data_IF_181529915261
#
_entry.id   IF_181529915261
#
_cell.length_a   1.000
_cell.length_b   1.000
_cell.length_c   1.000
_cell.angle_alpha   90.00
_cell.angle_beta   90.00
_cell.angle_gamma   90.00
#
_symmetry.space_group_name_H-M   'P 1'
#
loop_
_entity.id
_entity.type
_entity.pdbx_description
1 polymer ?
#
# COMPACT_ATOMS: atom_id res chain seq x y z
N UNK A 1 44.60 -33.26 5.34
CA UNK A 1 44.58 -32.29 3.86
C UNK A 1 43.46 -31.18 4.00
N UNK A 2 43.94 -30.11 4.13
CA UNK A 2 42.70 -28.61 4.28
C UNK A 2 42.84 -28.53 3.22
N UNK A 3 41.48 -28.31 3.24
CA UNK A 3 40.79 -27.07 1.81
C UNK A 3 40.46 -25.92 2.48
N UNK A 4 40.87 -25.00 2.20
CA UNK A 4 40.75 -23.27 2.58
C UNK A 4 39.85 -22.98 1.74
N UNK A 5 38.73 -22.11 2.28
CA UNK A 5 37.75 -21.14 1.74
C UNK A 5 38.25 -20.00 1.62
N UNK A 6 38.49 -19.25 0.56
CA UNK A 6 39.43 -18.18 0.89
C UNK A 6 37.97 -17.02 0.63
N UNK A 7 36.55 -17.36 0.96
CA UNK A 7 35.90 -16.24 0.82
C UNK A 7 34.84 -15.79 2.19
N UNK A 8 35.61 -16.13 2.80
CA UNK A 8 35.72 -15.49 4.60
C UNK A 8 36.10 -13.98 4.58
N UNK A 9 35.77 -13.24 3.70
CA UNK A 9 36.26 -11.69 3.86
C UNK A 9 35.09 -11.35 5.12
N UNK A 10 35.50 -11.14 6.28
CA UNK A 10 35.54 -10.43 7.52
C UNK A 10 35.16 -9.09 7.10
N UNK A 11 33.98 -8.19 7.34
CA UNK A 11 33.66 -7.13 7.20
C UNK A 11 34.36 -6.45 7.91
N UNK A 12 35.77 -5.62 7.94
CA UNK A 12 36.50 -5.00 8.65
C UNK A 12 35.48 -4.22 10.04
N UNK A 13 35.69 -3.74 10.68
CA UNK A 13 34.88 -2.74 11.85
C UNK A 13 35.04 -1.37 11.45
N UNK A 14 36.21 -1.07 10.79
CA UNK A 14 36.86 0.17 10.10
C UNK A 14 36.01 0.43 9.04
N UNK A 15 35.20 -0.30 8.22
CA UNK A 15 34.31 -0.26 7.12
C UNK A 15 32.91 -0.17 7.31
N UNK A 16 32.50 -0.29 8.48
CA UNK A 16 31.13 0.23 8.89
C UNK A 16 31.62 1.83 9.66
N UNK A 17 32.53 2.59 9.60
CA UNK A 17 32.28 3.54 9.74
C UNK A 17 31.56 5.10 8.60
N UNK A 18 29.99 4.77 9.30
CA UNK A 18 28.96 5.93 9.25
C UNK A 18 29.89 7.35 9.11
N UNK A 19 30.03 7.45 8.21
CA UNK A 19 30.63 9.43 8.36
C UNK A 19 29.92 9.63 9.50
N UNK A 20 30.53 10.66 10.31
CA UNK A 20 30.03 11.63 11.34
C UNK A 20 29.24 12.88 10.97
N UNK A 21 28.39 12.38 9.94
CA UNK A 21 27.49 13.85 9.59
C UNK A 21 26.12 13.24 9.49
N UNK A 22 25.88 12.40 10.48
CA UNK A 22 24.41 12.00 10.89
C UNK A 22 24.17 13.35 12.23
N UNK A 23 23.62 14.59 11.41
CA UNK A 23 23.26 15.85 12.19
C UNK A 23 22.20 15.31 13.40
N UNK A 24 22.53 14.87 15.08
CA UNK A 24 21.65 15.02 15.89
C UNK A 24 20.23 15.44 16.22
N UNK A 25 19.94 16.26 15.02
CA UNK A 25 18.23 17.10 14.82
C UNK A 25 17.33 16.11 14.53
N UNK A 26 17.96 15.41 13.57
CA UNK A 26 16.57 14.27 12.76
C UNK A 26 16.06 12.56 13.95
N UNK A 27 17.33 12.63 14.79
CA UNK A 27 16.59 11.87 16.20
C UNK A 27 15.70 12.63 17.40
N UNK A 28 15.91 13.93 17.29
CA UNK A 28 15.19 14.87 18.27
C UNK A 28 14.13 14.97 17.28
N UNK A 29 13.84 14.89 16.02
CA UNK A 29 12.80 14.97 14.94
C UNK A 29 11.85 13.89 15.71
N UNK A 30 12.46 12.78 15.15
CA UNK A 30 11.72 11.30 15.44
C UNK A 30 11.07 11.44 16.75
N UNK A 31 12.05 11.84 17.95
CA UNK A 31 11.15 11.74 19.18
C UNK A 31 10.20 12.38 18.97
N UNK A 32 10.34 13.54 18.61
CA UNK A 32 9.04 14.46 19.21
C UNK A 32 7.79 13.85 18.24
N UNK A 33 8.32 13.23 17.04
CA UNK A 33 7.04 12.91 16.01
C UNK A 33 6.75 11.42 16.41
N UNK A 34 7.54 10.54 17.36
CA UNK A 34 6.92 9.83 18.33
C UNK A 34 5.89 10.17 19.30
N UNK A 35 6.05 10.87 20.38
CA UNK A 35 5.76 11.67 21.67
C UNK A 35 4.09 12.27 21.24
N UNK A 36 4.18 13.23 20.35
CA UNK A 36 2.78 13.67 19.08
C UNK A 36 1.98 12.71 18.63
N UNK A 37 2.66 11.46 18.27
CA UNK A 37 1.60 10.52 17.87
C UNK A 37 0.65 9.76 18.85
N UNK A 38 1.74 9.46 19.65
CA UNK A 38 0.94 8.71 21.24
C UNK A 38 0.24 9.70 21.97
N UNK A 39 0.83 10.93 21.92
CA UNK A 39 -0.27 11.71 22.40
C UNK A 39 -1.49 11.87 21.77
N UNK A 40 -1.83 12.07 20.39
CA UNK A 40 -2.67 12.22 19.16
C UNK A 40 -4.00 11.20 19.45
N UNK A 41 -2.90 9.91 19.41
CA UNK A 41 -3.58 8.46 19.73
C UNK A 41 -4.54 8.26 21.13
N UNK A 42 -4.01 9.20 22.39
CA UNK A 42 -4.64 9.31 23.68
C UNK A 42 -3.93 8.52 24.80
N UNK A 43 -2.73 8.20 24.55
CA UNK A 43 -2.11 7.11 25.24
C UNK A 43 -1.37 8.02 26.15
N UNK A 44 -1.24 7.21 27.05
CA UNK A 44 -0.22 7.57 28.19
C UNK A 44 1.24 7.00 27.81
N UNK A 45 2.58 7.02 27.85
CA UNK A 45 3.56 5.94 28.35
C UNK A 45 3.13 5.13 28.20
N UNK A 46 2.65 4.97 29.47
CA UNK A 46 2.55 3.54 30.06
C UNK A 46 1.64 2.61 29.45
N UNK A 47 1.01 3.58 28.62
CA UNK A 47 -0.75 2.37 27.69
C UNK A 47 0.16 2.13 26.44
N UNK A 48 1.30 2.96 25.82
CA UNK A 48 1.64 3.05 24.64
C UNK A 48 2.57 2.35 24.94
N UNK A 49 2.79 2.08 25.86
CA UNK A 49 4.30 0.85 25.71
C UNK A 49 3.92 -0.36 25.85
N UNK A 50 3.14 -0.47 26.54
CA UNK A 50 2.22 -2.05 27.16
C UNK A 50 1.50 -2.61 25.90
N UNK A 51 1.00 -1.39 25.02
CA UNK A 51 0.35 -1.53 23.42
C UNK A 51 1.27 -2.07 22.17
N UNK A 52 2.39 -1.57 22.50
CA UNK A 52 3.31 -1.67 21.85
C UNK A 52 4.52 -3.01 22.11
N UNK A 53 4.27 -3.56 22.94
CA UNK A 53 4.81 -4.88 23.77
C UNK A 53 6.43 -4.32 24.17
N UNK A 54 6.47 -3.11 24.74
CA UNK A 54 7.77 -2.88 24.97
C UNK A 54 8.23 -2.52 26.20
N UNK A 55 9.23 -2.86 27.27
CA UNK A 55 9.18 -1.99 28.76
C UNK A 55 8.91 -0.40 28.86
N UNK A 56 8.63 -0.32 29.31
CA UNK A 56 8.06 1.24 29.65
C UNK A 56 9.28 2.30 29.80
N UNK A 57 10.53 2.16 30.64
CA UNK A 57 11.86 2.73 30.59
C UNK A 57 12.07 2.37 29.15
N UNK A 58 12.29 1.45 28.65
CA UNK A 58 12.99 1.38 27.38
C UNK A 58 12.45 2.30 26.58
N UNK A 59 10.64 2.87 26.31
CA UNK A 59 10.09 3.13 25.56
C UNK A 59 10.46 4.67 26.05
N UNK A 60 10.39 5.16 27.16
CA UNK A 60 10.56 6.75 27.51
C UNK A 60 11.77 7.06 26.94
N UNK A 61 13.06 6.58 27.15
CA UNK A 61 14.41 6.20 26.16
C UNK A 61 13.91 6.49 24.78
N UNK A 62 13.40 5.88 24.15
CA UNK A 62 13.19 5.76 22.57
C UNK A 62 12.29 7.40 22.34
N UNK A 63 11.63 7.77 23.06
CA UNK A 63 10.70 8.97 23.10
C UNK A 63 11.42 10.10 23.35
N UNK A 64 12.17 10.32 24.45
CA UNK A 64 13.09 11.24 24.56
C UNK A 64 14.49 11.51 23.74
N UNK A 65 15.01 10.45 22.90
CA UNK A 65 15.76 10.46 22.56
C UNK A 65 15.68 10.50 20.95
N UNK A 66 14.99 9.31 20.77
CA UNK A 66 15.13 8.97 18.92
C UNK A 66 16.45 8.27 18.86
N UNK A 67 17.12 7.95 19.58
CA UNK A 67 18.29 7.56 19.32
C UNK A 67 17.98 5.52 19.05
N UNK A 68 18.91 5.28 18.35
CA UNK A 68 18.84 3.82 17.64
C UNK A 68 17.24 3.30 18.23
N UNK A 69 15.88 3.34 17.77
CA UNK A 69 14.66 3.27 17.91
C UNK A 69 14.50 2.19 16.82
N UNK A 70 14.66 0.37 17.50
CA UNK A 70 14.69 -0.32 15.87
C UNK A 70 13.24 -0.60 15.10
N UNK A 71 13.49 -0.79 13.92
CA UNK A 71 12.68 -0.64 12.59
C UNK A 71 11.24 -1.45 13.05
N UNK A 72 11.75 -2.63 13.92
CA UNK A 72 10.20 -3.11 14.12
C UNK A 72 9.62 -2.75 15.42
N UNK A 73 10.05 -1.53 16.07
CA UNK A 73 8.98 -1.21 17.31
C UNK A 73 8.66 0.39 16.22
N UNK A 74 9.21 1.13 15.27
CA UNK A 74 8.89 2.28 14.37
C UNK A 74 7.40 1.34 13.43
N UNK A 75 7.81 0.20 13.13
CA UNK A 75 6.89 -0.59 12.09
C UNK A 75 5.84 -0.38 13.21
N UNK A 76 5.58 -0.89 14.31
CA UNK A 76 4.43 -1.12 15.22
C UNK A 76 3.41 0.44 15.92
N UNK A 77 4.54 0.82 15.94
CA UNK A 77 4.12 2.86 16.44
C UNK A 77 2.95 2.70 15.16
N UNK A 78 3.40 3.11 14.20
CA UNK A 78 2.70 3.09 12.42
C UNK A 78 1.80 2.15 12.05
N UNK A 79 1.60 1.45 12.84
CA UNK A 79 0.36 0.28 12.63
C UNK A 79 -0.83 0.90 13.35
N UNK A 80 -0.49 1.12 15.07
CA UNK A 80 -1.39 1.11 16.28
C UNK A 80 -1.70 2.74 15.58
N UNK A 81 -0.51 3.63 15.58
CA UNK A 81 -1.56 5.45 15.23
C UNK A 81 -1.81 5.48 14.18
N UNK A 82 -2.04 4.24 12.87
CA UNK A 82 -2.73 4.31 11.75
C UNK A 82 -1.68 5.17 10.99
N UNK A 83 -0.20 5.56 10.69
CA UNK A 83 0.45 6.09 9.71
C UNK A 83 1.50 5.77 9.03
N UNK A 84 1.88 6.40 7.65
CA UNK A 84 2.34 5.69 7.03
C UNK A 84 3.98 5.93 7.72
N UNK A 85 4.81 4.71 7.39
CA UNK A 85 6.13 4.72 8.31
C UNK A 85 6.94 5.67 7.73
N UNK A 86 7.45 6.06 6.25
CA UNK A 86 7.56 6.78 5.63
C UNK A 86 6.98 8.35 6.52
N UNK A 87 6.05 8.98 6.95
CA UNK A 87 5.68 9.77 7.54
C UNK A 87 6.30 10.10 9.24
N UNK A 88 6.08 8.38 9.70
CA UNK A 88 7.11 8.70 11.01
C UNK A 88 8.41 8.99 11.45
N UNK A 89 9.15 8.63 9.93
CA UNK A 89 10.74 8.53 10.21
C UNK A 89 10.73 10.06 9.28
N UNK A 90 10.15 10.83 8.19
CA UNK A 90 10.70 12.17 7.50
C UNK A 90 9.73 13.07 8.28
N UNK A 91 8.57 12.98 8.64
CA UNK A 91 7.63 13.88 9.36
C UNK A 91 7.14 14.81 7.82
N UNK A 92 7.24 13.78 6.55
CA UNK A 92 6.41 14.24 5.44
C UNK A 92 5.36 13.38 4.86
N UNK A 93 4.27 13.86 4.65
CA UNK A 93 3.58 12.72 4.06
C UNK A 93 3.75 12.81 2.27
N UNK A 94 4.17 11.43 2.08
CA UNK A 94 4.46 11.22 0.76
C UNK A 94 2.95 11.15 0.06
N UNK A 95 1.96 10.99 0.44
CA UNK A 95 0.87 11.11 0.06
C UNK A 95 0.13 12.06 0.02
N UNK A 96 -0.49 12.51 -0.99
CA UNK A 96 -0.91 13.36 -1.18
C UNK A 96 -2.23 13.59 -0.87
N UNK A 97 -2.79 14.59 -0.06
CA UNK A 97 -4.21 14.87 0.32
C UNK A 97 -5.47 15.92 -0.01
N UNK A 98 -5.03 16.35 -1.38
CA UNK A 98 -5.80 17.23 -1.83
C UNK A 98 -5.79 16.96 -3.59
N UNK A 99 -4.62 16.37 -4.01
CA UNK A 99 -5.23 15.82 -5.34
C UNK A 99 -4.20 14.80 -5.69
N UNK A 100 -3.99 13.94 -6.51
CA UNK A 100 -3.14 13.16 -7.05
C UNK A 100 -3.45 13.07 -8.69
N UNK A 101 -2.05 13.31 -9.92
CA UNK A 101 -2.59 13.67 -11.03
C UNK A 101 -1.44 12.39 -11.56
N UNK A 102 -2.59 11.04 -12.29
CA UNK A 102 -1.61 10.03 -12.55
C UNK A 102 -1.68 10.24 -14.23
N UNK A 103 -0.32 10.21 -14.81
CA UNK A 103 -0.17 10.28 -16.50
C UNK A 103 -0.85 9.40 -17.05
N UNK A 104 -1.07 9.12 -18.12
CA UNK A 104 -1.45 8.26 -19.13
C UNK A 104 -0.04 7.20 -19.07
N UNK A 105 -0.69 6.08 -19.09
CA UNK A 105 0.53 4.93 -18.86
C UNK A 105 1.50 4.61 -17.52
N UNK A 106 1.18 5.72 -16.91
CA UNK A 106 1.09 6.12 -15.53
C UNK A 106 1.38 5.31 -14.21
N UNK A 107 -0.14 4.66 -14.42
CA UNK A 107 -0.90 4.14 -12.91
C UNK A 107 0.93 3.28 -12.26
N UNK A 108 0.10 2.53 -11.14
CA UNK A 108 1.10 1.98 -10.21
C UNK A 108 0.34 0.21 -10.65
N UNK A 109 1.54 -0.37 -11.08
CA UNK A 109 1.00 -1.83 -11.55
C UNK A 109 0.62 -2.54 -10.17
N UNK A 110 -0.43 -3.19 -9.85
CA UNK A 110 -1.02 -4.09 -9.03
C UNK A 110 -1.61 -5.36 -9.64
N UNK A 111 -0.57 -6.55 -8.55
CA UNK A 111 -0.77 -7.85 -9.15
C UNK A 111 -1.65 -8.36 -8.37
N UNK A 112 -3.33 -8.84 -8.64
CA UNK A 112 -4.54 -9.33 -8.31
C UNK A 112 -4.69 -10.35 -8.90
N UNK A 113 -5.03 -11.00 -10.29
CA UNK A 113 -6.05 -11.87 -10.29
C UNK A 113 -5.08 -11.90 -11.52
N UNK A 114 -4.81 -13.48 -12.25
CA UNK A 114 -4.22 -13.81 -13.12
C UNK A 114 -4.97 -13.39 -14.28
N UNK A 115 -4.80 -13.40 -15.48
CA UNK A 115 -5.68 -12.70 -16.60
C UNK A 115 -5.89 -11.05 -16.66
N UNK A 116 -5.66 -10.39 -15.61
CA UNK A 116 -6.23 -9.28 -15.34
C UNK A 116 -4.43 -8.55 -14.97
N UNK A 117 -4.65 -6.62 -15.91
CA UNK A 117 -3.55 -6.23 -15.47
C UNK A 117 -4.41 -4.57 -14.78
N UNK A 118 -4.01 -4.38 -13.63
CA UNK A 118 -4.32 -3.52 -12.93
C UNK A 118 -3.53 -2.59 -12.78
N UNK A 119 -4.01 -1.47 -13.18
CA UNK A 119 -3.16 0.12 -12.46
C UNK A 119 -3.90 0.69 -11.69
N UNK A 120 -3.73 1.09 -10.50
CA UNK A 120 -3.86 1.63 -9.35
C UNK A 120 -3.40 3.23 -9.75
N UNK A 121 -5.16 4.32 -10.27
CA UNK A 121 -4.83 5.46 -10.65
C UNK A 121 -4.64 6.45 -9.33
N UNK A 122 -4.59 6.12 -8.31
CA UNK A 122 -4.54 6.58 -6.89
C UNK A 122 -3.63 6.30 -5.58
N UNK A 123 -2.71 5.72 -6.37
CA UNK A 123 -1.77 4.80 -5.38
C UNK A 123 -0.79 5.66 -4.31
N UNK A 124 -1.17 7.06 -4.44
CA UNK A 124 0.03 8.49 -3.67
C UNK A 124 -1.33 9.03 -2.91
N UNK A 125 -2.99 8.98 -3.25
CA UNK A 125 -3.75 9.67 -2.58
C UNK A 125 -4.15 8.92 -1.16
N UNK A 126 -3.67 9.93 -0.12
CA UNK A 126 -4.59 9.56 1.29
C UNK A 126 -5.89 9.42 1.37
N UNK A 127 -6.11 8.49 2.38
CA UNK A 127 -7.51 8.58 2.79
C UNK A 127 -8.83 8.26 1.64
N UNK A 128 -8.64 7.43 0.86
CA UNK A 128 -9.19 7.09 -0.28
C UNK A 128 -10.57 6.36 0.53
N UNK A 129 -11.34 6.89 -0.47
CA UNK A 129 -12.70 6.32 0.16
C UNK A 129 -13.09 5.34 -1.30
N UNK A 130 -12.54 5.81 -2.37
CA UNK A 130 -12.50 4.75 -3.46
C UNK A 130 -11.57 4.45 -4.00
N UNK A 131 -11.17 3.44 -4.25
CA UNK A 131 -9.76 2.82 -5.22
C UNK A 131 -10.19 2.69 -6.83
N UNK A 132 -9.68 3.80 -7.40
CA UNK A 132 -9.86 3.84 -8.95
C UNK A 132 -8.96 2.87 -9.36
N UNK A 133 -9.17 1.88 -10.33
CA UNK A 133 -8.17 1.22 -11.11
C UNK A 133 -8.44 1.08 -12.74
N UNK A 134 -7.57 1.32 -13.53
CA UNK A 134 -7.23 0.86 -14.99
C UNK A 134 -6.95 -0.56 -14.87
N UNK A 135 -7.95 -1.09 -15.68
CA UNK A 135 -8.03 -2.90 -15.70
C UNK A 135 -7.78 -2.79 -17.30
N UNK A 136 -7.09 -4.01 -17.62
CA UNK A 136 -6.63 -4.09 -19.11
C UNK A 136 -7.29 -5.86 -18.41
N UNK A 137 -8.13 -6.42 -19.89
CA UNK A 137 -8.20 -7.91 -20.27
C UNK A 137 -7.89 -7.89 -21.65
N UNK A 138 -7.13 -9.50 -21.43
CA UNK A 138 -6.74 -10.11 -22.10
C UNK A 138 -7.84 -11.21 -23.57
N UNK A 139 -7.80 -10.84 -24.42
CA UNK A 139 -8.69 -11.86 -25.55
C UNK A 139 -8.69 -13.20 -24.95
N UNK A 140 -9.33 -14.28 -25.03
CA UNK A 140 -9.07 -15.80 -24.98
C UNK A 140 -8.39 -16.29 -23.75
N UNK A 141 -8.43 -15.54 -22.83
CA UNK A 141 -8.02 -15.84 -21.40
C UNK A 141 -9.98 -16.21 -20.43
N UNK A 142 -9.46 -17.04 -19.92
CA UNK A 142 -10.50 -17.71 -18.93
C UNK A 142 -10.75 -16.58 -18.28
N UNK A 143 -12.33 -16.43 -18.01
CA UNK A 143 -12.64 -15.84 -16.70
C UNK A 143 -11.67 -15.88 -15.54
N UNK A 144 -11.29 -14.83 -14.44
CA UNK A 144 -10.67 -15.19 -13.68
C UNK A 144 -11.78 -15.71 -12.43
N UNK A 145 -11.46 -16.80 -11.27
CA UNK A 145 -12.01 -17.25 -10.18
C UNK A 145 -13.08 -16.02 -10.22
N UNK A 146 -14.82 -16.35 -10.02
CA UNK A 146 -15.44 -15.43 -9.41
C UNK A 146 -15.17 -14.62 -7.90
N UNK A 147 -15.32 -13.87 -7.81
CA UNK A 147 -14.99 -13.12 -6.22
C UNK A 147 -16.25 -12.02 -6.17
N UNK A 148 -16.09 -12.16 -4.61
CA UNK A 148 -17.42 -11.17 -4.16
C UNK A 148 -16.25 -10.23 -2.62
N UNK A 149 -16.58 -9.33 -2.80
CA UNK A 149 -16.58 -8.01 -1.61
C UNK A 149 -16.99 -6.82 -1.29
N UNK A 150 -17.13 -6.55 -0.03
CA UNK A 150 -17.74 -5.28 0.53
C UNK A 150 -18.25 -3.92 -0.33
N UNK A 151 -18.49 -3.21 0.27
CA UNK A 151 -18.66 -1.92 -0.42
C UNK A 151 -19.48 -1.91 -1.88
N UNK A 152 -19.13 -1.23 -2.69
CA UNK A 152 -20.10 -0.94 -4.01
C UNK A 152 -19.12 -0.88 -5.16
N UNK A 153 -19.09 -0.90 -6.32
CA UNK A 153 -18.31 -1.13 -7.86
C UNK A 153 -19.28 -0.82 -8.52
N UNK A 154 -18.26 0.27 -9.38
CA UNK A 154 -18.71 0.93 -10.57
C UNK A 154 -17.68 0.73 -11.76
N UNK A 155 -17.91 0.42 -13.34
CA UNK A 155 -17.11 0.15 -14.38
C UNK A 155 -17.38 0.81 -15.53
N UNK A 156 -16.23 1.58 -15.97
CA UNK A 156 -16.90 2.12 -17.68
C UNK A 156 -15.68 1.49 -18.51
N UNK A 157 -16.51 1.02 -19.81
CA UNK A 157 -15.36 0.18 -20.87
C UNK A 157 -14.80 1.90 -21.18
N UNK A 158 -13.37 2.11 -21.16
CA UNK A 158 -12.92 2.99 -22.03
C UNK A 158 -12.20 2.14 -23.72
N UNK A 159 -12.38 0.76 -24.03
CA UNK A 159 -12.01 0.45 -25.14
C UNK A 159 -12.21 -0.98 -25.25
N UNK A 160 -12.98 -1.27 -26.22
CA UNK A 160 -13.11 -3.06 -26.46
C UNK A 160 -14.83 -2.99 -25.75
N UNK A 161 -14.52 -4.58 -25.71
CA UNK A 161 -15.74 -5.05 -24.96
C UNK A 161 -15.57 -5.44 -23.97
N UNK A 162 -16.15 -5.74 -22.75
CA UNK A 162 -16.01 -6.33 -21.16
C UNK A 162 -17.28 -7.53 -21.10
N UNK A 163 -16.99 -8.58 -21.21
CA UNK A 163 -18.24 -9.62 -20.30
C UNK A 163 -18.53 -9.62 -18.86
N UNK A 164 -19.23 -9.01 -18.13
CA UNK A 164 -19.31 -9.09 -16.49
C UNK A 164 -20.37 -10.09 -16.50
N UNK A 165 -19.97 -11.36 -15.87
CA UNK A 165 -20.65 -12.43 -14.99
C UNK A 165 -20.88 -11.78 -13.73
N UNK A 166 -21.86 -11.93 -13.52
CA UNK A 166 -22.72 -11.13 -12.04
C UNK A 166 -23.95 -12.31 -11.64
N UNK A 167 -23.06 -13.12 -10.38
CA UNK A 167 -24.34 -14.38 -10.52
C UNK A 167 -24.68 -15.42 -11.53
N UNK A 168 -25.76 -15.18 -12.22
CA UNK A 168 -26.09 -15.92 -13.40
C UNK A 168 -26.24 -15.46 -14.23
N UNK A 169 -26.28 -14.01 -13.95
CA UNK A 169 -26.23 -13.44 -15.69
C UNK A 169 -24.73 -12.90 -16.04
N UNK A 170 -24.77 -13.14 -17.21
CA UNK A 170 -24.16 -12.13 -18.22
C UNK A 170 -24.64 -10.58 -18.84
N UNK A 171 -23.83 -9.58 -18.65
CA UNK A 171 -23.98 -8.92 -19.04
C UNK A 171 -22.73 -8.15 -20.25
N UNK A 172 -23.09 -7.86 -21.26
CA UNK A 172 -21.76 -7.15 -22.19
C UNK A 172 -21.87 -5.74 -22.33
N UNK A 173 -20.84 -5.38 -22.66
CA UNK A 173 -20.92 -3.99 -21.72
C UNK A 173 -19.42 -3.62 -23.36
N UNK A 174 -19.66 -2.49 -23.72
CA UNK A 174 -19.56 -2.06 -24.94
C UNK A 174 -18.76 -0.92 -24.54
N UNK A 175 -17.44 -0.01 -25.52
CA UNK A 175 -16.97 1.04 -25.65
C UNK A 175 -17.69 2.03 -25.33
N UNK A 176 -17.92 2.62 -23.81
CA UNK A 176 -18.92 4.35 -23.28
C UNK A 176 -19.56 3.22 -22.37
N UNK A 177 -20.13 2.58 -22.35
CA UNK A 177 -21.00 1.71 -21.47
C UNK A 177 -20.61 1.63 -20.06
N UNK A 178 -21.29 1.75 -19.21
CA UNK A 178 -20.88 1.50 -17.39
C UNK A 178 -22.08 0.67 -16.91
N UNK A 179 -21.53 0.26 -16.01
CA UNK A 179 -22.35 -0.67 -14.91
C UNK A 179 -22.13 -0.45 -13.25
N UNK A 180 -22.74 -0.31 -12.34
CA UNK A 180 -23.13 0.34 -10.86
C UNK A 180 -23.92 -1.00 -10.44
N UNK A 181 -22.78 -1.70 -9.74
CA UNK A 181 -23.28 -3.25 -8.88
C UNK A 181 -22.60 -3.41 -7.66
N UNK A 182 -23.55 -4.52 -6.87
CA UNK A 182 -23.28 -4.60 -5.09
C UNK A 182 -22.39 -5.61 -5.73
N UNK A 183 -21.00 -5.99 -4.78
CA UNK A 183 -19.94 -6.74 -5.55
C UNK A 183 -20.03 -8.02 -4.69
N UNK A 184 -20.75 -7.58 -3.27
CA UNK A 184 -20.92 -9.08 -2.72
C UNK A 184 -21.56 -10.14 -3.89
N UNK A 185 -22.51 -10.02 -4.96
CA UNK A 185 -22.58 -10.90 -5.27
C UNK A 185 -21.58 -11.61 -6.06
N UNK A 186 -21.02 -12.75 -6.62
CA UNK A 186 -20.23 -13.41 -7.08
C UNK A 186 -20.54 -13.02 -8.34
N UNK A 187 -18.58 -12.79 -8.79
CA UNK A 187 -19.14 -11.80 -10.26
C UNK A 187 -17.40 -11.52 -10.35
N UNK A 188 -17.25 -11.88 -12.37
CA UNK A 188 -15.53 -11.28 -12.71
C UNK A 188 -16.26 -11.12 -13.92
N UNK A 189 -15.06 -10.63 -14.37
CA UNK A 189 -14.99 -9.77 -16.12
C UNK A 189 -14.15 -10.71 -16.74
N UNK A 190 -14.08 -10.75 -18.79
CA UNK A 190 -13.23 -11.06 -19.11
C UNK A 190 -13.98 -10.78 -20.52
N UNK A 191 -12.79 -10.59 -21.39
CA UNK A 191 -12.63 -9.51 -22.88
C UNK A 191 -13.48 -10.55 -23.26
N UNK A 192 -14.24 -9.28 -24.08
CA UNK A 192 -15.54 -9.73 -25.04
C UNK A 192 -15.42 -9.66 -26.54
N UNK A 193 -13.95 -9.15 -26.51
CA UNK A 193 -13.46 -8.37 -28.22
C UNK A 193 -12.16 -9.53 -28.40
N UNK A 194 -12.03 -9.16 -29.32
CA UNK A 194 -10.52 -9.88 -30.10
C UNK A 194 -9.70 -9.06 -29.96
N UNK A 195 -9.08 -8.17 -29.38
CA UNK A 195 -8.22 -7.20 -29.66
C UNK A 195 -8.60 -6.81 -27.54
N UNK A 196 -7.12 -6.58 -26.63
CA UNK A 196 -7.58 -6.33 -25.28
C UNK A 196 -8.69 -5.33 -25.27
N UNK A 197 -9.56 -5.79 -23.35
CA UNK A 197 -10.13 -4.62 -23.42
C UNK A 197 -10.11 -3.93 -21.79
N UNK A 198 -10.09 -2.53 -22.47
CA UNK A 198 -9.68 -1.98 -20.71
C UNK A 198 -11.19 -0.97 -20.57
N UNK A 199 -11.10 -0.94 -19.44
CA UNK A 199 -12.12 -0.69 -17.98
C UNK A 199 -11.65 0.20 -17.05
N UNK A 200 -12.68 1.13 -16.71
CA UNK A 200 -11.93 1.90 -15.00
C UNK A 200 -13.12 0.93 -13.86
N UNK A 201 -12.43 0.77 -13.11
CA UNK A 201 -13.16 0.25 -12.10
C UNK A 201 -12.92 1.10 -10.82
N UNK A 202 -14.12 1.64 -10.64
CA UNK A 202 -13.80 1.69 -9.28
C UNK A 202 -14.95 1.40 -8.03
N UNK A 203 -13.39 0.97 -6.72
CA UNK A 203 -14.13 0.24 -6.07
C UNK A 203 -13.95 0.98 -4.41
N UNK A 204 -15.41 0.97 -3.40
CA UNK A 204 -15.59 1.60 -2.42
C UNK A 204 -15.37 0.21 -1.38
N UNK A 205 -14.92 0.70 -0.13
CA UNK A 205 -14.94 -0.82 1.02
C UNK A 205 -15.91 0.06 2.22
#
# INVERSE_FOLDING_TARGET
MSANDPDARGINPSDLAVSDQVDGTQFVELAQRIAGLRDACGYTIEEFAEELGVDTEVYRVYEETGFDVPASLLMRIAVVCKVDMGVLLTGISTHLDTFQVVRAGKGRVVDRFPGYHFQDLAYNYSNKVMQPLLVTLEPDKEPASLVAHNGQEFNFVTKGSVILVIGEKEVVLNEGDCIYFNPQILHAQHCGSKEPATFVTMITE
#
